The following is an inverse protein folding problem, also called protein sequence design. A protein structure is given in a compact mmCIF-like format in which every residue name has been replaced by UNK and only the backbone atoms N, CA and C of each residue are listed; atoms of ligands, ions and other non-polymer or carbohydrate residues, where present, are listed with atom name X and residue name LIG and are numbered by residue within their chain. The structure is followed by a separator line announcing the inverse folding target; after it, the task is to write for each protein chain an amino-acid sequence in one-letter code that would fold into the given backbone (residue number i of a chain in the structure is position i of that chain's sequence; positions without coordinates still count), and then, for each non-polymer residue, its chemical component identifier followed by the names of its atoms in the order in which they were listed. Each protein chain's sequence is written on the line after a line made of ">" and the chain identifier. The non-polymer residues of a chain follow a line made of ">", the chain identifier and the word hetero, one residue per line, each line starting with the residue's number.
data_IF_017199452917
#
_entry.id   IF_017199452917
#
_cell.length_a   1.000
_cell.length_b   1.000
_cell.length_c   1.000
_cell.angle_alpha   90.00
_cell.angle_beta   90.00
_cell.angle_gamma   90.00
#
_symmetry.space_group_name_H-M   'P 1'
#
loop_
_entity.id
_entity.type
_entity.pdbx_description
1 polymer ?
#
# COMPACT_ATOMS: atom_id res chain seq x y z
N UNK A 1 10.39 -12.72 -9.80
CA UNK A 1 9.34 -13.39 -10.66
C UNK A 1 7.98 -13.42 -9.40
N UNK A 2 7.13 -12.14 -9.57
CA UNK A 2 5.84 -12.27 -9.08
C UNK A 2 4.88 -13.23 -9.37
N UNK A 3 4.15 -13.95 -9.03
CA UNK A 3 2.95 -14.58 -9.30
C UNK A 3 2.45 -13.44 -9.66
N UNK A 4 1.33 -13.73 -11.11
CA UNK A 4 0.59 -12.67 -11.28
C UNK A 4 -0.49 -13.58 -11.08
N UNK A 5 -1.62 -12.40 -10.91
CA UNK A 5 -3.45 -13.47 -10.71
C UNK A 5 -4.37 -13.15 -11.88
N UNK A 6 -5.03 -14.00 -12.45
CA UNK A 6 -6.17 -13.53 -13.17
C UNK A 6 -7.66 -13.37 -12.08
N UNK A 7 -8.38 -12.47 -12.69
CA UNK A 7 -9.51 -11.81 -12.06
C UNK A 7 -10.26 -13.02 -11.73
N UNK A 8 -10.52 -14.51 -12.02
CA UNK A 8 -10.94 -15.59 -11.16
C UNK A 8 -9.92 -15.78 -9.81
N UNK A 9 -8.89 -16.41 -10.19
CA UNK A 9 -7.91 -15.85 -8.78
C UNK A 9 -8.20 -15.12 -7.78
N UNK A 10 -8.18 -13.96 -8.27
CA UNK A 10 -8.51 -12.66 -6.97
C UNK A 10 -10.20 -12.83 -6.74
N UNK A 11 -11.12 -13.61 -7.27
CA UNK A 11 -12.09 -13.16 -6.72
C UNK A 11 -12.45 -14.63 -5.62
N UNK A 12 -11.57 -15.75 -5.97
CA UNK A 12 -11.87 -16.45 -4.51
C UNK A 12 -10.51 -16.57 -3.91
N UNK A 13 -9.40 -15.58 -3.80
CA UNK A 13 -8.65 -15.48 -3.28
C UNK A 13 -9.14 -14.23 -2.15
N UNK A 14 -9.34 -13.00 -2.43
CA UNK A 14 -10.28 -11.98 -2.11
C UNK A 14 -11.59 -12.18 -1.27
N UNK A 15 -11.49 -11.95 0.10
CA UNK A 15 -13.01 -11.90 0.92
C UNK A 15 -14.19 -11.04 0.03
N UNK A 16 -15.20 -11.01 0.00
CA UNK A 16 -16.30 -10.70 -0.44
C UNK A 16 -15.88 -9.89 -1.71
N UNK A 17 -15.03 -10.40 -2.86
CA UNK A 17 -14.58 -9.60 -3.61
C UNK A 17 -15.43 -10.00 -4.92
N UNK A 18 -16.35 -9.51 -5.57
CA UNK A 18 -17.25 -9.80 -6.80
C UNK A 18 -16.70 -9.86 -8.21
N UNK A 19 -16.98 -9.71 -9.12
CA UNK A 19 -16.89 -9.07 -10.67
C UNK A 19 -17.30 -7.80 -10.75
N UNK A 20 -18.53 -7.51 -10.06
CA UNK A 20 -19.32 -6.50 -9.91
C UNK A 20 -18.44 -5.46 -9.02
N UNK A 21 -17.75 -5.50 -7.82
CA UNK A 21 -17.04 -4.97 -7.35
C UNK A 21 -15.62 -4.70 -7.74
N UNK A 22 -15.04 -5.84 -8.47
CA UNK A 22 -13.98 -5.52 -9.19
C UNK A 22 -13.94 -4.26 -10.32
N UNK A 23 -15.40 -4.71 -10.96
CA UNK A 23 -15.62 -3.32 -11.99
C UNK A 23 -15.60 -2.34 -11.19
N UNK A 24 -16.39 -2.06 -10.42
CA UNK A 24 -16.51 -0.39 -9.68
C UNK A 24 -14.99 -0.37 -9.04
N UNK A 25 -14.48 -1.39 -8.41
CA UNK A 25 -12.89 -0.82 -8.28
C UNK A 25 -12.45 -0.26 -9.29
N UNK A 26 -12.06 -1.19 -10.46
CA UNK A 26 -11.34 -0.56 -11.62
C UNK A 26 -11.51 0.66 -11.98
N UNK A 27 -12.41 0.84 -12.72
CA UNK A 27 -13.64 2.14 -13.08
C UNK A 27 -12.74 3.25 -12.03
N UNK A 28 -12.80 3.56 -10.48
CA UNK A 28 -12.67 3.95 -9.50
C UNK A 28 -11.04 3.79 -9.09
N UNK A 29 -10.04 3.66 -10.32
CA UNK A 29 -8.76 3.06 -10.48
C UNK A 29 -7.84 2.69 -8.85
N UNK A 30 -8.87 2.14 -8.16
CA UNK A 30 -8.45 1.42 -6.69
C UNK A 30 -7.24 0.32 -7.17
N UNK A 31 -7.50 -0.23 -8.19
CA UNK A 31 -6.51 -1.16 -8.72
C UNK A 31 -6.36 -1.17 -10.17
N UNK A 32 -5.12 -1.05 -11.00
CA UNK A 32 -4.70 -0.84 -12.02
C UNK A 32 -4.02 -2.08 -12.67
N UNK A 33 -4.34 -3.08 -12.84
CA UNK A 33 -4.03 -4.53 -13.61
C UNK A 33 -3.30 -4.10 -15.04
N UNK A 34 -2.21 -4.91 -14.42
CA UNK A 34 -1.42 -5.16 -16.28
C UNK A 34 -2.01 -6.17 -17.63
N UNK A 35 -1.82 -5.19 -18.39
CA UNK A 35 -2.37 -5.99 -19.65
C UNK A 35 -1.13 -6.69 -20.20
N UNK A 36 -1.77 -8.14 -20.24
CA UNK A 36 -0.90 -9.07 -20.97
C UNK A 36 -1.26 -10.01 -22.31
N UNK A 37 -0.92 -10.93 -22.69
CA UNK A 37 -1.53 -11.76 -23.78
C UNK A 37 -2.41 -12.19 -23.11
N UNK A 38 -2.51 -12.62 -22.25
CA UNK A 38 -3.82 -13.21 -21.52
C UNK A 38 -4.78 -12.71 -21.03
N UNK A 39 -5.39 -11.36 -21.38
CA UNK A 39 -6.24 -10.55 -21.07
C UNK A 39 -5.23 -9.71 -19.69
N UNK A 40 -6.22 -9.30 -18.61
CA UNK A 40 -5.64 -8.45 -17.50
C UNK A 40 -5.10 -9.43 -16.68
N UNK A 41 -4.15 -8.90 -16.12
CA UNK A 41 -3.06 -9.67 -14.92
C UNK A 41 -2.65 -9.05 -13.75
N UNK A 42 -2.99 -9.20 -12.34
CA UNK A 42 -2.75 -8.34 -11.24
C UNK A 42 -1.57 -9.49 -10.36
N UNK A 43 -1.07 -8.27 -9.78
CA UNK A 43 0.06 -8.48 -9.14
C UNK A 43 0.13 -8.79 -7.48
N UNK A 44 0.56 -9.30 -6.34
CA UNK A 44 -0.25 -9.99 -5.34
C UNK A 44 -0.31 -8.52 -4.10
N UNK A 45 0.53 -7.13 -5.01
CA UNK A 45 0.20 -6.42 -4.02
C UNK A 45 -1.36 -5.59 -4.65
N UNK A 46 -1.96 -5.80 -5.62
CA UNK A 46 -3.28 -5.55 -6.40
C UNK A 46 -4.36 -6.24 -5.31
N UNK A 47 -4.03 -7.72 -5.02
CA UNK A 47 -4.64 -8.64 -3.77
C UNK A 47 -4.43 -7.95 -2.86
N UNK A 48 -3.82 -7.29 -2.06
CA UNK A 48 -3.42 -6.66 -0.80
C UNK A 48 -4.47 -5.75 -0.45
N UNK A 49 -4.23 -4.91 -1.85
CA UNK A 49 -5.27 -3.47 -2.12
C UNK A 49 -6.67 -3.69 -2.17
N UNK A 50 -7.14 -4.76 -2.68
CA UNK A 50 -8.55 -5.22 -2.86
C UNK A 50 -9.04 -5.81 -1.71
N UNK A 51 -7.77 -6.62 -1.01
CA UNK A 51 -8.44 -7.30 0.61
C UNK A 51 -9.07 -5.93 1.37
N UNK A 52 -8.10 -5.01 1.14
CA UNK A 52 -8.54 -3.60 2.24
C UNK A 52 -9.53 -3.15 1.78
N UNK A 53 -9.53 -2.75 0.35
CA UNK A 53 -10.75 -2.20 -0.26
C UNK A 53 -12.29 -2.65 0.82
N UNK A 54 -12.18 -4.05 0.15
CA UNK A 54 -13.47 -4.51 0.44
C UNK A 54 -13.58 -4.38 1.99
N UNK A 55 -12.80 -4.27 3.06
CA UNK A 55 -12.65 -4.47 4.22
C UNK A 55 -13.14 -3.11 4.56
N UNK A 56 -12.67 -2.05 3.77
CA UNK A 56 -13.50 -0.71 4.26
C UNK A 56 -14.64 -0.40 4.03
N UNK A 57 -14.86 -0.74 2.18
CA UNK A 57 -16.54 -0.76 1.72
C UNK A 57 -17.38 -1.31 2.61
N UNK A 58 -17.44 -2.13 3.05
CA UNK A 58 -18.05 -3.52 3.98
C UNK A 58 -17.95 -2.63 5.28
N UNK A 59 -17.57 -1.90 5.71
CA UNK A 59 -17.22 -1.66 7.11
C UNK A 59 -18.32 0.20 7.08
N UNK A 60 -17.76 0.82 6.24
CA UNK A 60 -17.87 2.12 5.78
C UNK A 60 -19.17 2.20 4.95
N UNK A 61 -19.56 1.19 3.76
CA UNK A 61 -20.21 2.05 2.68
C UNK A 61 -19.59 3.14 1.91
N UNK A 62 -18.42 3.18 2.02
CA UNK A 62 -17.63 4.51 1.29
C UNK A 62 -17.90 4.39 -0.26
N UNK A 63 -18.02 5.57 -0.82
CA UNK A 63 -18.41 5.45 -2.04
C UNK A 63 -17.22 5.21 -2.78
N UNK A 64 -16.87 4.78 -3.99
CA UNK A 64 -15.52 4.26 -4.34
C UNK A 64 -14.47 5.64 -4.64
N UNK A 65 -14.67 6.41 -5.22
CA UNK A 65 -13.66 7.61 -4.50
C UNK A 65 -13.43 7.92 -3.60
N UNK A 66 -14.21 7.90 -2.49
CA UNK A 66 -13.51 8.37 -1.19
C UNK A 66 -13.05 7.05 -0.98
N UNK A 67 -12.98 5.93 -0.82
CA UNK A 67 -12.00 4.69 -0.40
C UNK A 67 -11.21 4.46 -1.73
N UNK A 68 -11.03 5.27 -2.58
CA UNK A 68 -10.22 5.20 -3.63
C UNK A 68 -8.72 6.74 -2.91
N UNK A 69 -9.48 7.71 -2.35
CA UNK A 69 -8.87 8.60 -1.71
C UNK A 69 -8.07 8.27 -0.27
N UNK A 70 -8.80 7.04 0.34
CA UNK A 70 -8.47 6.74 1.82
C UNK A 70 -7.33 5.67 1.11
N UNK A 71 -7.69 5.16 0.49
CA UNK A 71 -6.23 3.99 0.08
C UNK A 71 -5.15 4.28 -0.52
N UNK A 72 -5.32 5.60 -1.40
CA UNK A 72 -3.80 6.44 -1.72
C UNK A 72 -3.49 7.14 -0.35
N UNK A 73 -4.35 7.68 0.57
CA UNK A 73 -3.16 8.46 1.91
C UNK A 73 -2.56 7.47 2.73
N UNK A 74 -2.94 5.87 3.00
CA UNK A 74 -2.43 4.71 3.67
C UNK A 74 -1.16 4.31 2.64
N UNK A 75 -1.19 4.45 1.75
CA UNK A 75 -0.07 3.74 0.38
C UNK A 75 1.06 4.99 0.77
N UNK A 76 0.52 6.34 0.77
CA UNK A 76 1.19 7.98 1.12
C UNK A 76 2.04 7.16 2.53
N UNK A 77 1.56 7.28 3.60
CA UNK A 77 1.60 6.54 4.65
C UNK A 77 2.94 5.66 5.14
N UNK A 78 2.63 4.32 4.05
CA UNK A 78 3.50 3.28 3.66
C UNK A 78 4.42 3.63 3.09
N UNK A 79 4.47 4.46 1.91
CA UNK A 79 5.80 5.22 1.46
C UNK A 79 6.76 6.17 2.17
N UNK A 80 6.36 6.79 3.38
CA UNK A 80 6.80 7.39 4.07
C UNK A 80 7.57 6.46 5.36
N UNK A 81 7.03 5.67 5.79
CA UNK A 81 7.46 4.45 6.39
C UNK A 81 8.56 3.90 5.85
N UNK A 82 8.50 3.62 4.24
CA UNK A 82 9.45 2.60 4.03
C UNK A 82 10.54 3.53 4.00
N UNK A 83 10.83 4.85 3.30
CA UNK A 83 11.58 5.72 3.02
C UNK A 83 12.11 6.11 4.78
N UNK A 84 11.18 6.44 5.45
CA UNK A 84 12.05 6.57 6.97
C UNK A 84 13.38 5.25 7.38
N UNK A 85 12.55 3.73 7.22
CA UNK A 85 13.15 2.49 7.19
C UNK A 85 14.71 2.79 6.70
N UNK A 86 14.35 3.01 5.42
CA UNK A 86 15.46 3.39 4.48
C UNK A 86 16.59 4.42 5.25
N UNK A 87 16.42 5.13 5.90
CA UNK A 87 17.24 6.24 6.05
C UNK A 87 17.74 5.95 7.87
N UNK A 88 17.15 5.08 8.43
CA UNK A 88 17.30 4.49 9.82
C UNK A 88 18.42 3.19 9.17
N UNK A 89 18.31 2.85 8.45
CA UNK A 89 19.25 1.68 8.24
C UNK A 89 20.48 2.18 7.51
N UNK A 90 20.45 3.16 6.92
CA UNK A 90 21.71 4.01 6.73
C UNK A 90 22.46 4.80 7.64
N UNK A 91 21.64 4.97 8.62
CA UNK A 91 22.38 5.62 10.18
C UNK A 91 22.92 4.59 10.52
N UNK A 92 22.36 3.41 10.75
CA UNK A 92 22.47 2.02 11.49
C UNK A 92 23.70 1.66 10.55
N UNK A 93 24.06 1.42 9.59
CA UNK A 93 25.32 1.75 8.92
C UNK A 93 26.56 2.47 9.11
N UNK A 94 26.62 3.41 9.90
CA UNK A 94 27.43 4.51 10.06
C UNK A 94 28.23 3.93 11.00
N UNK A 95 29.68 4.65 11.31
CA UNK A 95 30.34 4.65 12.46
C UNK A 95 29.71 5.00 13.91
N UNK A 96 30.75 3.74 14.85
CA UNK A 96 29.55 4.19 16.21
C UNK A 96 29.74 5.93 16.63
N UNK A 97 31.07 6.56 16.38
CA UNK A 97 30.98 7.97 16.39
C UNK A 97 30.20 9.06 15.89
N UNK A 98 30.11 8.68 14.42
CA UNK A 98 28.67 9.02 13.69
C UNK A 98 27.38 8.90 13.73
N UNK A 99 27.05 7.52 14.35
CA UNK A 99 25.68 7.29 14.42
C UNK A 99 25.51 8.03 15.81
N UNK A 100 26.17 7.93 17.04
CA UNK A 100 25.42 8.67 17.97
C UNK A 100 25.53 10.15 17.97
N UNK A 101 25.85 11.05 17.25
CA UNK A 101 26.23 12.24 16.59
C UNK A 101 24.51 12.31 15.76
N UNK A 102 23.99 11.47 15.23
CA UNK A 102 22.74 11.55 14.28
C UNK A 102 21.74 11.38 15.32
N UNK A 103 21.72 10.42 15.80
CA UNK A 103 20.50 10.07 17.32
C UNK A 103 20.80 10.81 18.28
N UNK A 104 21.66 11.48 18.57
CA UNK A 104 21.32 12.85 19.70
C UNK A 104 20.40 13.73 18.84
N UNK A 105 20.87 14.54 17.75
CA UNK A 105 20.41 15.55 16.28
C UNK A 105 18.88 15.29 16.25
N UNK A 106 18.71 13.84 16.05
CA UNK A 106 17.20 13.40 15.15
C UNK A 106 16.47 13.12 16.92
N UNK A 107 16.94 13.22 17.56
CA UNK A 107 16.17 12.63 19.05
C UNK A 107 15.41 13.97 19.75
N UNK A 108 16.75 15.48 19.55
CA UNK A 108 16.33 16.92 20.12
C UNK A 108 15.63 17.39 19.38
N UNK A 109 14.99 17.04 17.47
CA UNK A 109 14.46 17.48 16.70
C UNK A 109 13.23 17.40 16.79
N UNK A 110 12.97 15.88 17.52
CA UNK A 110 11.26 15.36 17.76
C UNK A 110 10.68 15.84 19.11
N UNK A 111 11.52 16.53 19.95
CA UNK A 111 11.15 17.23 20.94
C UNK A 111 10.62 18.35 20.68
N UNK A 112 10.99 19.09 20.17
CA UNK A 112 10.51 20.45 19.65
C UNK A 112 9.79 20.80 18.84
N UNK A 113 8.97 20.41 18.18
CA UNK A 113 7.56 19.90 17.74
C UNK A 113 6.70 20.14 18.48
N UNK A 114 6.41 19.37 20.02
CA UNK A 114 5.60 19.75 20.95
C UNK A 114 5.55 20.77 21.72
#
# INVERSE_FOLDING_TARGET
>A
MTRSLTEAELIEAVQNLTSERLSRFLSARIVIPRQSDRGLVYERLDMARLQLACELDDQYEMEPDALSMVLSLIDQMHGLRAELREVLRAIDAQPDPVRSQLVERIGTARFRRS
#
